data_IF_094572720121
#
_entry.id   IF_094572720121
#
_cell.length_a   1.000
_cell.length_b   1.000
_cell.length_c   1.000
_cell.angle_alpha   90.00
_cell.angle_beta   90.00
_cell.angle_gamma   90.00
#
_symmetry.space_group_name_H-M   'P 1'
#
loop_
_entity.id
_entity.type
_entity.pdbx_description
1 polymer ?
#
# COMPACT_ATOMS: atom_id res chain seq x y z
N UNK A 1 6.31 8.36 6.55
CA UNK A 1 7.52 8.21 6.15
C UNK A 1 8.56 7.44 7.18
N UNK A 2 9.05 5.61 7.28
CA UNK A 2 9.35 5.10 8.08
C UNK A 2 10.95 5.45 8.85
N UNK A 3 11.36 4.93 9.61
CA UNK A 3 12.17 5.40 10.21
C UNK A 3 13.58 4.88 9.57
N UNK A 4 13.89 4.04 8.34
CA UNK A 4 14.82 3.74 7.95
C UNK A 4 14.61 4.52 6.26
N UNK A 5 13.86 5.62 6.28
CA UNK A 5 13.65 6.69 5.13
C UNK A 5 12.92 5.50 4.22
N UNK A 6 12.30 4.81 4.31
CA UNK A 6 11.17 3.90 3.75
C UNK A 6 10.09 4.72 3.34
N UNK A 7 8.79 4.21 2.54
CA UNK A 7 7.47 5.16 2.62
C UNK A 7 6.46 4.11 2.16
N UNK A 8 4.97 4.23 2.24
CA UNK A 8 4.27 4.26 1.59
C UNK A 8 2.97 4.91 1.33
N UNK A 9 2.37 5.02 0.63
CA UNK A 9 1.22 6.12 0.10
C UNK A 9 0.20 5.40 -0.47
N UNK A 10 -0.99 5.71 0.41
CA UNK A 10 -2.94 5.62 -0.06
C UNK A 10 -3.32 6.54 -0.82
N UNK A 11 -3.50 6.49 -1.96
CA UNK A 11 -4.27 7.47 -2.84
C UNK A 11 -5.83 6.94 -3.01
N UNK A 12 -6.48 7.93 -3.55
CA UNK A 12 -7.80 7.48 -4.73
C UNK A 12 -7.13 7.26 -5.95
N UNK A 13 -7.63 6.41 -6.71
CA UNK A 13 -7.44 6.12 -8.15
C UNK A 13 -8.28 7.38 -8.79
N UNK A 14 -7.49 8.15 -9.84
CA UNK A 14 -7.97 9.22 -10.61
C UNK A 14 -8.60 8.79 -12.00
N UNK A 15 -8.64 7.28 -11.97
CA UNK A 15 -9.63 6.94 -13.18
C UNK A 15 -10.64 5.91 -12.81
N UNK A 16 -10.48 5.73 -11.80
CA UNK A 16 -11.35 4.08 -11.44
C UNK A 16 -11.69 4.31 -9.86
N UNK A 17 -13.00 4.06 -9.63
CA UNK A 17 -13.89 4.08 -7.97
C UNK A 17 -12.77 3.17 -6.97
N UNK A 18 -11.18 3.12 -7.00
CA UNK A 18 -11.05 2.36 -6.79
C UNK A 18 -9.26 2.98 -5.48
N UNK A 19 -8.68 2.33 -5.00
CA UNK A 19 -7.17 2.72 -4.46
C UNK A 19 -6.28 2.17 -4.82
N UNK A 20 -5.26 3.29 -4.94
CA UNK A 20 -4.03 2.73 -4.99
C UNK A 20 -2.86 3.15 -4.48
N UNK A 21 -2.15 2.03 -4.01
CA UNK A 21 -1.11 1.78 -3.12
C UNK A 21 0.26 1.60 -3.87
N UNK A 22 1.28 2.99 -3.40
CA UNK A 22 2.78 2.69 -4.06
C UNK A 22 3.69 3.06 -2.73
N UNK A 23 4.51 2.03 -2.85
CA UNK A 23 5.55 1.78 -1.54
C UNK A 23 6.90 1.94 -2.32
N UNK A 24 7.72 2.29 -1.29
CA UNK A 24 8.92 2.11 -1.29
C UNK A 24 10.38 1.65 -0.72
N UNK A 25 11.22 1.41 -0.70
CA UNK A 25 12.06 0.78 0.07
C UNK A 25 13.52 1.16 -0.02
N UNK A 26 14.76 1.75 1.47
CA UNK A 26 15.99 2.23 0.88
C UNK A 26 16.47 0.83 0.83
N UNK A 27 16.41 -0.18 0.93
CA UNK A 27 17.34 -1.55 1.62
C UNK A 27 16.98 -2.58 0.74
N UNK A 28 15.45 -3.35 0.33
CA UNK A 28 15.40 -4.11 -0.34
C UNK A 28 14.25 -4.29 -0.91
N UNK A 29 14.22 -5.81 -1.56
CA UNK A 29 12.67 -5.68 -2.46
C UNK A 29 11.67 -6.88 -1.20
N UNK A 30 12.49 -7.50 -0.52
CA UNK A 30 11.89 -7.77 0.61
C UNK A 30 11.29 -7.52 1.65
N UNK A 31 11.92 -5.82 2.20
CA UNK A 31 11.21 -4.25 2.99
C UNK A 31 10.36 -3.95 2.00
N UNK A 32 9.99 -3.57 0.83
CA UNK A 32 9.33 -3.46 0.22
C UNK A 32 8.12 -4.11 0.28
N UNK A 33 8.20 -5.54 -0.25
CA UNK A 33 7.27 -6.58 -0.05
C UNK A 33 6.54 -6.36 1.15
N UNK A 34 6.95 -6.61 2.34
CA UNK A 34 6.58 -6.82 3.91
C UNK A 34 5.85 -5.36 4.29
N UNK A 35 6.58 -4.08 3.74
CA UNK A 35 5.87 -2.60 3.59
C UNK A 35 4.20 -2.95 2.99
N UNK A 36 3.99 -3.24 1.19
CA UNK A 36 2.87 -3.60 1.04
C UNK A 36 2.08 -4.32 1.64
N UNK A 37 2.35 -5.79 2.35
CA UNK A 37 2.03 -6.75 2.54
C UNK A 37 0.88 -6.35 4.02
N UNK A 38 1.86 -5.34 4.64
CA UNK A 38 1.02 -4.45 5.99
C UNK A 38 0.09 -3.65 5.98
N UNK A 39 0.25 -2.80 4.87
CA UNK A 39 -0.85 -1.99 4.09
C UNK A 39 -1.64 -2.36 3.40
N UNK A 40 -1.52 -3.24 3.04
CA UNK A 40 -2.23 -4.31 1.84
C UNK A 40 -3.54 -5.19 3.03
N UNK A 41 -3.18 -5.45 3.88
CA UNK A 41 -3.78 -6.27 5.02
C UNK A 41 -4.76 -5.15 6.18
N UNK A 42 -4.56 -3.60 6.13
CA UNK A 42 -4.85 -2.81 7.05
C UNK A 42 -5.85 -2.43 5.84
N UNK A 43 -5.95 -2.57 5.08
CA UNK A 43 -7.28 -1.78 3.69
C UNK A 43 -7.80 -2.80 3.55
N UNK A 44 -7.63 -3.66 3.68
CA UNK A 44 -8.91 -5.16 2.90
C UNK A 44 -9.65 -5.50 4.59
N UNK A 45 -9.13 -4.96 6.05
CA UNK A 45 -9.81 -5.52 6.96
C UNK A 45 -10.84 -3.86 6.94
N UNK A 46 -10.49 -2.92 6.40
CA UNK A 46 -11.46 -1.53 6.81
C UNK A 46 -12.73 -2.02 5.91
N UNK A 47 -13.90 -1.78 6.80
CA UNK A 47 -15.25 -1.75 6.07
C UNK A 47 -15.95 -0.62 5.52
N UNK A 48 -15.01 -0.06 5.28
CA UNK A 48 -15.19 1.52 4.35
C UNK A 48 -15.01 1.95 2.95
N UNK A 49 -13.82 0.61 3.04
CA UNK A 49 -13.35 0.29 1.66
C UNK A 49 -13.74 -1.01 1.42
N UNK A 50 -14.21 -0.43 -0.41
CA UNK A 50 -15.56 -1.34 -1.20
C UNK A 50 -14.00 -2.34 -1.56
N UNK A 51 -15.00 -2.56 -3.35
CA UNK A 51 -13.62 -3.48 -3.49
C UNK A 51 -12.12 -2.65 -4.09
N UNK A 52 -10.95 -3.84 -3.80
CA UNK A 52 -10.30 -3.16 -3.61
C UNK A 52 -9.16 -4.37 -4.01
N UNK A 53 -8.65 -4.51 -5.63
CA UNK A 53 -8.58 -5.18 -6.01
C UNK A 53 -6.62 -5.31 -6.18
N UNK A 54 -5.70 -4.62 -6.11
CA UNK A 54 -4.60 -4.13 -6.42
C UNK A 54 -3.60 -4.98 -5.52
N UNK A 55 -2.77 -5.56 -6.38
CA UNK A 55 -1.62 -6.73 -5.37
C UNK A 55 -0.22 -6.35 -6.01
N UNK A 56 0.24 -6.63 -5.16
CA UNK A 56 1.63 -5.83 -5.60
C UNK A 56 2.39 -7.34 -6.38
#
# INVERSE_FOLDING_TARGET
>A
VLDDGAWALVRPSSNTPNLVVVAESTRSEEELRAIFAALDAIIREEPAVGAYDQTF
#
